data_IF_990714903273
#
_entry.id   IF_990714903273
#
_cell.length_a   1.000
_cell.length_b   1.000
_cell.length_c   1.000
_cell.angle_alpha   90.00
_cell.angle_beta   90.00
_cell.angle_gamma   90.00
#
_symmetry.space_group_name_H-M   'P 1'
#
loop_
_entity.id
_entity.type
_entity.pdbx_description
1 polymer ?
#
# COMPACT_ATOMS: atom_id res chain seq x y z
N UNK A 1 3.86 22.72 31.45
CA UNK A 1 2.41 21.50 30.99
C UNK A 1 3.51 21.18 30.11
N UNK A 2 3.26 20.03 30.82
CA UNK A 2 4.34 18.29 29.74
C UNK A 2 3.30 18.07 29.32
N UNK A 3 3.25 18.06 28.06
CA UNK A 3 2.26 17.29 26.98
C UNK A 3 3.22 16.04 26.55
N UNK A 4 2.86 15.03 27.41
CA UNK A 4 3.04 13.61 27.26
C UNK A 4 2.65 13.32 25.43
N UNK A 5 3.52 13.44 25.07
CA UNK A 5 3.43 13.26 23.00
C UNK A 5 3.74 11.43 23.40
N UNK A 6 2.62 10.49 23.36
CA UNK A 6 2.35 9.45 23.23
C UNK A 6 2.79 9.39 21.62
N UNK A 7 4.01 9.00 21.55
CA UNK A 7 4.87 8.85 20.31
C UNK A 7 4.34 7.66 19.79
N UNK A 8 2.89 7.48 19.79
CA UNK A 8 2.59 5.72 19.27
C UNK A 8 2.53 5.81 17.55
N UNK A 9 3.71 4.66 17.13
CA UNK A 9 4.01 4.44 15.71
C UNK A 9 3.12 3.34 15.26
N UNK A 10 2.65 3.67 14.16
CA UNK A 10 1.71 2.60 13.52
C UNK A 10 2.73 1.75 12.59
N UNK A 11 2.52 0.98 12.60
CA UNK A 11 3.10 -0.16 11.34
C UNK A 11 1.74 -0.45 10.15
N UNK A 12 2.14 0.15 9.28
CA UNK A 12 0.85 0.01 8.18
C UNK A 12 1.36 -0.50 6.90
N UNK A 13 0.78 -1.83 6.49
CA UNK A 13 0.82 -2.27 4.70
C UNK A 13 0.68 -1.62 3.89
N UNK A 14 1.25 -1.05 2.88
CA UNK A 14 0.97 -0.47 1.43
C UNK A 14 0.05 -1.74 0.77
N UNK A 15 -0.64 -1.87 0.08
CA UNK A 15 -1.62 -2.53 -0.63
C UNK A 15 -1.90 -1.83 -2.24
N UNK A 16 -0.64 -1.83 -3.28
CA UNK A 16 -1.47 -1.95 -4.45
C UNK A 16 -2.14 -3.14 -5.84
N UNK A 17 -2.74 -2.39 -6.02
CA UNK A 17 -3.40 -3.44 -7.08
C UNK A 17 -3.00 -3.15 -8.65
N UNK A 18 -3.39 -4.06 -9.93
CA UNK A 18 -3.20 -3.51 -11.08
C UNK A 18 -5.16 -4.39 -11.16
N UNK A 19 -5.63 -3.22 -12.31
CA UNK A 19 -6.38 -3.24 -12.59
C UNK A 19 -6.53 -3.91 -14.21
N UNK A 20 -7.00 -5.15 -14.35
CA UNK A 20 -7.08 -6.30 -15.09
C UNK A 20 -7.91 -6.04 -16.57
N UNK A 21 -7.88 -4.59 -16.57
CA UNK A 21 -8.90 -4.10 -17.90
C UNK A 21 -8.44 -3.78 -19.18
N UNK A 22 -6.84 -4.29 -19.80
CA UNK A 22 -6.65 -4.06 -20.95
C UNK A 22 -5.38 -5.27 -21.15
N UNK A 23 -5.89 -6.20 -21.39
CA UNK A 23 -4.70 -7.08 -21.96
C UNK A 23 -3.14 -5.83 -22.67
N UNK A 24 -1.88 -6.32 -22.77
CA UNK A 24 -0.56 -5.54 -23.45
C UNK A 24 -0.40 -4.08 -22.78
N UNK A 25 -1.33 -3.15 -22.08
CA UNK A 25 -0.33 -1.92 -21.93
C UNK A 25 -0.01 -2.05 -20.09
N UNK A 26 1.36 -1.50 -19.91
CA UNK A 26 1.98 -0.69 -19.28
C UNK A 26 1.27 -1.02 -17.82
N UNK A 27 1.45 -2.54 -17.51
CA UNK A 27 1.42 -2.60 -16.01
C UNK A 27 1.65 -1.50 -15.19
N UNK A 28 2.92 -0.68 -15.28
CA UNK A 28 3.60 0.12 -14.62
C UNK A 28 3.20 1.25 -13.98
N UNK A 29 2.86 2.23 -15.13
CA UNK A 29 2.01 3.65 -14.77
C UNK A 29 0.84 3.24 -13.85
N UNK A 30 0.13 2.36 -13.61
CA UNK A 30 -0.93 2.48 -12.69
C UNK A 30 -0.20 2.16 -11.17
N UNK A 31 0.60 1.09 -10.87
CA UNK A 31 1.30 0.77 -10.22
C UNK A 31 2.07 2.20 -9.57
N UNK A 32 2.83 2.60 -10.03
CA UNK A 32 3.60 3.90 -9.85
C UNK A 32 3.18 4.96 -9.44
N UNK A 33 2.23 5.21 -9.85
CA UNK A 33 1.24 6.14 -9.52
C UNK A 33 0.69 6.11 -8.10
N UNK A 34 0.26 5.15 -7.95
CA UNK A 34 -0.48 4.46 -6.57
C UNK A 34 0.24 4.88 -5.53
N UNK A 35 1.56 4.05 -5.85
CA UNK A 35 2.78 4.16 -4.86
C UNK A 35 2.97 5.28 -4.22
N UNK A 36 3.12 6.71 -5.50
CA UNK A 36 3.80 7.66 -5.25
C UNK A 36 2.78 8.54 -4.39
N UNK A 37 1.15 8.46 -4.95
CA UNK A 37 -0.43 8.66 -4.00
C UNK A 37 0.33 8.54 -2.21
N UNK A 38 0.49 7.00 -2.18
CA UNK A 38 0.82 6.55 -0.99
C UNK A 38 1.96 7.26 -0.02
N UNK A 39 3.11 7.14 -0.91
CA UNK A 39 4.12 7.92 -0.55
C UNK A 39 3.99 9.46 0.31
N UNK A 40 3.53 10.74 -1.05
CA UNK A 40 3.31 11.60 -0.54
C UNK A 40 2.05 11.56 0.56
N UNK A 41 1.39 10.96 0.53
CA UNK A 41 0.29 10.97 1.79
C UNK A 41 1.32 10.81 3.13
N UNK A 42 2.14 9.78 3.05
CA UNK A 42 3.04 9.22 4.62
C UNK A 42 4.07 10.18 4.77
N UNK A 43 4.42 11.01 3.71
CA UNK A 43 5.63 12.46 3.88
C UNK A 43 5.10 13.10 5.25
N UNK A 44 3.72 13.16 5.39
CA UNK A 44 3.20 14.67 6.28
C UNK A 44 2.71 13.34 7.73
N UNK A 45 2.94 12.14 7.71
CA UNK A 45 2.32 11.11 9.14
C UNK A 45 4.21 10.68 9.31
N UNK A 46 4.48 11.49 10.20
CA UNK A 46 5.68 10.88 10.92
C UNK A 46 5.14 9.58 12.18
N UNK A 47 4.32 9.81 12.56
CA UNK A 47 3.44 8.31 13.14
C UNK A 47 3.18 7.21 12.58
N UNK A 48 3.52 7.26 11.31
CA UNK A 48 3.15 6.01 10.43
C UNK A 48 4.46 5.51 9.86
N UNK A 49 4.43 4.10 10.01
CA UNK A 49 5.53 3.36 9.38
C UNK A 49 5.24 2.47 8.46
N UNK A 50 5.70 2.64 7.34
CA UNK A 50 5.63 1.22 5.98
C UNK A 50 6.32 0.31 6.57
N UNK A 51 5.54 -1.26 7.05
CA UNK A 51 5.67 -2.39 7.11
C UNK A 51 6.50 -3.03 6.07
N UNK A 52 4.94 -3.24 4.97
CA UNK A 52 5.67 -3.94 3.93
C UNK A 52 4.83 -3.09 2.06
N UNK A 53 4.94 -3.24 1.01
CA UNK A 53 4.17 -3.26 0.24
C UNK A 53 3.95 -4.43 -0.74
N UNK A 54 2.60 -4.24 -0.45
CA UNK A 54 1.83 -5.87 -1.36
C UNK A 54 1.81 -5.33 -2.69
N UNK A 55 1.65 -5.88 -4.33
CA UNK A 55 1.36 -5.67 -4.78
C UNK A 55 0.86 -6.74 -5.88
N UNK A 56 -0.64 -6.74 -6.24
CA UNK A 56 -1.58 -7.52 -6.34
C UNK A 56 -1.59 -7.00 -8.26
N UNK A 57 -0.79 -8.24 -8.87
CA UNK A 57 -1.15 -7.78 -10.17
C UNK A 57 -2.26 -9.17 -10.81
N UNK A 58 -3.01 -8.85 -10.45
CA UNK A 58 -4.36 -9.59 -10.44
C UNK A 58 -4.64 -11.10 -11.28
N UNK A 59 -3.11 -11.84 -11.41
CA UNK A 59 -2.94 -13.12 -11.86
C UNK A 59 -3.30 -14.30 -10.50
N UNK A 60 -4.02 -13.59 -9.01
CA UNK A 60 -4.01 -14.51 -8.40
C UNK A 60 -5.77 -14.31 -7.66
N UNK A 61 -6.19 -13.64 -8.01
CA UNK A 61 -7.32 -13.28 -7.76
C UNK A 61 -8.84 -14.32 -7.15
N UNK A 62 -8.31 -15.49 -7.55
CA UNK A 62 -8.85 -16.73 -7.74
C UNK A 62 -9.06 -17.48 -6.95
N UNK A 63 -7.94 -17.54 -5.51
CA UNK A 63 -7.56 -18.24 -4.81
C UNK A 63 -7.45 -17.35 -3.38
N UNK A 64 -8.69 -16.73 -2.58
CA UNK A 64 -8.88 -16.69 -1.02
C UNK A 64 -8.89 -18.27 -0.53
N UNK A 65 -7.73 -19.17 -0.78
CA UNK A 65 -7.75 -19.84 -0.15
C UNK A 65 -7.91 -19.60 1.91
N UNK A 66 -9.06 -20.10 1.79
CA UNK A 66 -9.37 -20.15 3.47
C UNK A 66 -8.49 -20.52 4.10
N UNK A 67 -7.51 -19.69 5.33
CA UNK A 67 -7.44 -20.34 5.97
C UNK A 67 -8.02 -20.66 7.16
N UNK A 68 -7.78 -21.96 7.28
CA UNK A 68 -8.27 -22.98 8.34
C UNK A 68 -7.50 -23.21 9.56
#
# INVERSE_FOLDING_TARGET
MNANLNTDVYDADVYLRLSKEDGDKEESDSIMNQRELILEFLKSREDIRIHAVRVDDGYSGVNFVEVR
#
